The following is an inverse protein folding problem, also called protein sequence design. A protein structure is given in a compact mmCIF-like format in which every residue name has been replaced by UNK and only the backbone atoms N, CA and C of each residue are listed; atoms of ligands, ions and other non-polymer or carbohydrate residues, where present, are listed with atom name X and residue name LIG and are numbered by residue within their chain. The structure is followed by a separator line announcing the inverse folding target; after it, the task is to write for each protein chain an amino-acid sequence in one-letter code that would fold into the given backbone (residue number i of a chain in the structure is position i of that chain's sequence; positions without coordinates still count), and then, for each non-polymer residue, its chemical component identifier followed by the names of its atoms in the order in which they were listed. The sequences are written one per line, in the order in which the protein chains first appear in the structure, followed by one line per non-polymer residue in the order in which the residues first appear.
data_IF_290299673858
#
_entry.id   IF_290299673858
#
_cell.length_a   1.000
_cell.length_b   1.000
_cell.length_c   1.000
_cell.angle_alpha   90.00
_cell.angle_beta   90.00
_cell.angle_gamma   90.00
#
_symmetry.space_group_name_H-M   'P 1'
#
loop_
_entity.id
_entity.type
_entity.pdbx_description
1 polymer ?
#
# COMPACT_ATOMS: atom_id res chain seq x y z
N UNK A 1 -17.98 -21.47 1.64
CA UNK A 1 -16.72 -21.00 0.95
C UNK A 1 -15.95 -20.80 2.04
N UNK A 2 -14.53 -22.23 1.96
CA UNK A 2 -13.99 -22.03 3.40
C UNK A 2 -13.31 -20.72 2.52
N UNK A 3 -12.78 -19.55 3.76
CA UNK A 3 -12.00 -18.60 3.68
C UNK A 3 -10.80 -18.97 3.35
N UNK A 4 -10.03 -19.05 2.51
CA UNK A 4 -8.82 -19.15 1.79
C UNK A 4 -8.00 -18.66 3.05
N UNK A 5 -6.91 -19.58 2.93
CA UNK A 5 -5.67 -18.95 3.60
C UNK A 5 -4.72 -18.36 3.44
N UNK A 6 -4.69 -18.93 1.56
CA UNK A 6 -3.90 -18.67 1.09
C UNK A 6 -3.63 -17.15 0.77
N UNK A 7 -2.80 -16.00 0.66
CA UNK A 7 -2.77 -15.03 0.37
C UNK A 7 -1.50 -14.84 -0.93
N UNK A 8 -1.61 -14.14 -1.71
CA UNK A 8 -0.32 -13.46 -2.77
C UNK A 8 -0.42 -11.68 -2.70
N UNK A 9 0.86 -11.57 -2.43
CA UNK A 9 1.49 -10.96 -1.83
C UNK A 9 2.37 -10.26 -3.71
N UNK A 10 1.48 -8.97 -3.78
CA UNK A 10 2.50 -8.80 -5.65
C UNK A 10 2.96 -7.33 -5.47
N UNK A 11 4.16 -7.21 -5.77
CA UNK A 11 4.42 -5.95 -5.84
C UNK A 11 4.75 -5.83 -7.43
N UNK A 12 4.43 -5.16 -8.15
CA UNK A 12 4.75 -4.33 -9.65
C UNK A 12 5.68 -3.09 -9.38
N UNK A 13 6.92 -3.86 -9.88
CA UNK A 13 7.82 -2.89 -9.41
C UNK A 13 8.40 -2.33 -10.70
N UNK A 14 9.51 -1.02 -10.37
CA UNK A 14 10.29 -0.85 -11.74
C UNK A 14 11.24 -1.59 -12.66
N UNK A 15 11.53 -2.70 -11.94
CA UNK A 15 12.67 -3.68 -12.66
C UNK A 15 12.14 -4.65 -12.45
N UNK A 16 10.64 -5.19 -12.06
CA UNK A 16 9.97 -6.26 -12.47
C UNK A 16 8.68 -6.60 -11.17
N UNK A 17 8.18 -7.57 -11.35
CA UNK A 17 7.01 -8.24 -10.79
C UNK A 17 7.70 -8.93 -9.39
N UNK A 18 7.38 -8.80 -7.91
CA UNK A 18 7.84 -9.81 -7.07
C UNK A 18 6.50 -10.11 -6.51
N UNK A 19 6.46 -11.58 -6.19
CA UNK A 19 5.41 -11.83 -5.54
C UNK A 19 5.88 -12.77 -4.87
N UNK A 20 4.95 -12.99 -3.41
CA UNK A 20 5.23 -13.91 -2.07
C UNK A 20 3.79 -14.38 -1.77
N UNK A 21 3.79 -15.85 -1.88
CA UNK A 21 2.72 -16.85 -1.08
C UNK A 21 3.33 -17.23 0.13
N UNK A 22 1.71 -16.35 0.90
CA UNK A 22 1.71 -17.04 2.52
C UNK A 22 0.46 -17.97 2.54
N UNK A 23 0.46 -18.13 4.13
CA UNK A 23 -0.11 -18.92 4.33
C UNK A 23 -0.42 -18.52 6.20
N UNK A 24 -1.63 -19.17 6.08
CA UNK A 24 -1.95 -18.52 8.06
C UNK A 24 -1.77 -19.99 8.85
N UNK A 25 -1.33 -20.36 9.21
CA UNK A 25 -0.89 -21.59 9.83
C UNK A 25 -1.95 -21.32 11.12
N UNK A 26 -3.25 -21.73 11.08
CA UNK A 26 -4.10 -21.67 12.67
C UNK A 26 -3.55 -21.96 13.81
N UNK A 27 -2.68 -23.46 13.53
CA UNK A 27 -2.61 -24.28 14.66
C UNK A 27 -1.13 -23.62 15.59
N UNK A 28 -0.67 -22.73 14.74
CA UNK A 28 0.90 -22.44 15.10
C UNK A 28 0.94 -20.66 15.52
N UNK A 29 -0.28 -20.46 14.79
CA UNK A 29 -0.58 -18.89 14.88
C UNK A 29 0.42 -18.21 14.33
N UNK A 30 0.38 -18.59 13.01
CA UNK A 30 1.94 -17.74 12.47
C UNK A 30 2.03 -18.10 11.01
N UNK A 31 2.26 -16.73 10.13
CA UNK A 31 2.14 -17.31 8.81
C UNK A 31 3.23 -17.36 8.68
N UNK A 32 3.21 -18.44 7.10
CA UNK A 32 4.30 -19.49 6.64
C UNK A 32 4.46 -18.17 5.28
N UNK A 33 5.83 -18.00 4.69
CA UNK A 33 5.90 -18.11 3.43
C UNK A 33 6.13 -19.11 2.60
N UNK A 34 5.28 -19.80 1.75
CA UNK A 34 5.50 -20.79 1.06
C UNK A 34 5.70 -20.63 -0.57
N UNK A 35 6.54 -19.50 -0.80
CA UNK A 35 7.28 -19.55 -1.60
C UNK A 35 7.25 -17.91 -2.28
N UNK A 36 8.33 -17.64 -3.20
CA UNK A 36 8.21 -16.47 -3.84
C UNK A 36 8.49 -16.26 -5.13
N UNK A 37 8.35 -15.52 -6.13
CA UNK A 37 8.97 -15.14 -7.19
C UNK A 37 9.31 -14.07 -8.12
N UNK A 38 10.13 -13.62 -8.69
CA UNK A 38 11.09 -12.61 -9.33
C UNK A 38 10.54 -12.59 -10.90
N UNK A 39 10.28 -11.90 -11.19
CA UNK A 39 9.90 -11.48 -12.68
C UNK A 39 10.24 -10.52 -13.45
N UNK A 40 11.63 -10.38 -13.97
CA UNK A 40 12.52 -8.87 -14.19
C UNK A 40 11.95 -8.60 -15.69
N UNK A 41 11.50 -7.21 -15.79
CA UNK A 41 10.88 -6.65 -16.67
C UNK A 41 12.13 -6.55 -17.79
N UNK A 42 11.98 -6.95 -19.42
CA UNK A 42 13.30 -6.94 -20.20
C UNK A 42 14.06 -5.16 -20.06
N UNK A 43 13.01 -4.26 -19.42
CA UNK A 43 13.65 -2.60 -19.70
C UNK A 43 12.98 -2.51 -18.06
N UNK A 44 13.79 -1.35 -17.32
CA UNK A 44 13.01 -1.19 -16.24
C UNK A 44 12.02 0.35 -16.80
N UNK A 45 10.60 0.07 -15.87
CA UNK A 45 9.40 0.85 -16.34
C UNK A 45 9.49 2.23 -16.63
N UNK A 46 10.68 3.36 -15.97
CA UNK A 46 10.83 4.73 -16.03
C UNK A 46 11.70 4.95 -17.43
N UNK A 47 12.50 3.89 -18.45
CA UNK A 47 13.19 4.30 -19.52
C UNK A 47 12.38 4.73 -20.55
N UNK A 48 13.01 5.68 -21.23
CA UNK A 48 12.14 6.57 -21.73
C UNK A 48 11.42 5.57 -23.15
N UNK A 49 12.15 4.13 -23.53
CA UNK A 49 12.03 3.14 -24.12
C UNK A 49 11.00 2.31 -24.16
N UNK A 50 10.88 2.42 -22.41
CA UNK A 50 9.81 1.32 -22.07
C UNK A 50 8.93 1.49 -22.18
N UNK A 51 7.67 0.44 -22.54
CA UNK A 51 5.68 0.64 -22.82
C UNK A 51 5.43 -0.36 -21.61
N UNK A 52 5.23 0.73 -19.91
CA UNK A 52 4.90 -0.40 -18.95
C UNK A 52 3.29 -1.28 -19.36
N UNK A 53 2.38 -0.58 -20.52
CA UNK A 53 1.28 -1.02 -20.58
C UNK A 53 1.34 -2.76 -21.39
N UNK A 54 2.71 -2.77 -21.79
CA UNK A 54 3.08 -3.94 -21.80
C UNK A 54 3.66 -4.95 -21.42
N UNK A 55 4.83 -4.44 -20.84
CA UNK A 55 5.75 -5.29 -20.19
C UNK A 55 5.48 -5.83 -18.94
N UNK A 56 3.97 -4.83 -17.84
CA UNK A 56 3.25 -5.08 -16.68
C UNK A 56 2.54 -6.56 -17.19
N UNK A 57 1.49 -6.61 -18.07
CA UNK A 57 1.15 -7.66 -18.48
C UNK A 57 1.46 -8.83 -18.95
N UNK A 58 2.70 -8.86 -19.52
CA UNK A 58 3.51 -10.37 -19.82
C UNK A 58 4.65 -10.50 -18.39
N UNK A 59 4.37 -9.39 -17.65
CA UNK A 59 5.15 -10.04 -16.34
C UNK A 59 3.97 -10.95 -15.38
N UNK A 60 2.52 -10.47 -15.75
CA UNK A 60 1.50 -11.32 -14.71
C UNK A 60 1.15 -12.32 -15.55
N UNK A 61 1.54 -12.30 -16.79
CA UNK A 61 1.00 -13.62 -17.55
C UNK A 61 1.93 -14.67 -16.98
N UNK A 62 3.10 -14.32 -17.26
CA UNK A 62 4.76 -15.35 -16.86
C UNK A 62 4.38 -15.79 -15.58
N UNK A 63 3.94 -15.03 -14.26
CA UNK A 63 3.39 -15.33 -12.82
C UNK A 63 2.26 -16.16 -13.15
N UNK A 64 1.30 -16.14 -14.16
CA UNK A 64 -0.02 -16.88 -13.78
C UNK A 64 0.20 -18.10 -14.06
N UNK A 65 0.69 -18.41 -15.28
CA UNK A 65 1.47 -19.16 -16.17
C UNK A 65 1.92 -20.55 -14.69
N UNK A 66 2.86 -19.69 -14.16
CA UNK A 66 3.64 -20.41 -13.17
C UNK A 66 3.22 -21.11 -11.74
N UNK A 67 2.26 -20.27 -11.31
CA UNK A 67 1.37 -19.91 -10.36
C UNK A 67 -0.14 -20.45 -10.45
N UNK A 68 -0.66 -21.29 -9.35
CA UNK A 68 -2.34 -21.35 -9.03
C UNK A 68 -2.44 -20.45 -8.15
N UNK A 69 -3.32 -19.18 -8.70
CA UNK A 69 -4.18 -18.35 -7.73
C UNK A 69 -5.86 -18.43 -7.45
N UNK A 70 -5.92 -19.51 -7.67
CA UNK A 70 -7.48 -19.70 -7.80
C UNK A 70 -7.75 -20.10 -6.49
N UNK A 71 -9.00 -19.28 -6.08
CA UNK A 71 -8.95 -19.81 -4.40
C UNK A 71 -8.31 -18.56 -3.84
N UNK A 72 -7.00 -17.72 -4.26
CA UNK A 72 -6.30 -17.35 -3.32
C UNK A 72 -6.96 -16.09 -2.67
N UNK A 73 -6.33 -15.22 -1.81
CA UNK A 73 -6.58 -13.53 -2.08
C UNK A 73 -5.26 -13.05 -2.28
N UNK A 74 -5.82 -12.04 -3.33
CA UNK A 74 -4.36 -11.07 -3.90
C UNK A 74 -4.41 -9.86 -2.82
N UNK A 75 -3.26 -9.11 -2.68
CA UNK A 75 -3.13 -8.13 -2.25
C UNK A 75 -1.74 -7.49 -3.21
N UNK A 76 -2.15 -6.30 -3.20
CA UNK A 76 -1.07 -5.79 -4.77
C UNK A 76 -0.55 -4.42 -4.13
N UNK A 77 0.71 -4.58 -4.15
CA UNK A 77 1.64 -2.82 -3.45
C UNK A 77 1.26 -2.41 -5.21
N UNK A 78 0.90 -0.76 -4.65
CA UNK A 78 1.55 0.09 -5.73
C UNK A 78 2.61 0.84 -5.47
N UNK A 79 3.19 1.17 -6.64
CA UNK A 79 4.37 2.14 -6.90
C UNK A 79 4.52 3.18 -6.20
N UNK A 80 5.40 3.49 -5.25
CA UNK A 80 5.57 4.43 -4.02
C UNK A 80 5.35 5.85 -4.34
N UNK A 81 6.43 6.20 -5.85
CA UNK A 81 6.33 7.42 -7.22
C UNK A 81 5.26 7.83 -7.91
N UNK A 82 4.00 7.24 -7.48
CA UNK A 82 3.06 7.52 -7.87
C UNK A 82 1.56 7.88 -7.18
N UNK A 83 2.41 7.90 -5.79
CA UNK A 83 1.67 8.32 -4.31
C UNK A 83 2.13 9.36 -3.87
N UNK A 84 1.08 10.32 -3.75
CA UNK A 84 1.82 11.50 -2.41
C UNK A 84 1.56 10.89 -1.42
N UNK A 85 3.02 11.29 -0.66
CA UNK A 85 3.67 11.73 0.72
C UNK A 85 3.75 12.91 1.52
N UNK A 86 2.98 13.12 2.63
CA UNK A 86 3.19 14.70 3.20
C UNK A 86 3.69 14.12 4.86
N UNK A 87 4.38 15.10 5.27
CA UNK A 87 4.33 14.77 7.28
C UNK A 87 4.29 15.95 7.76
N UNK A 88 3.37 15.82 8.29
CA UNK A 88 2.63 16.95 9.30
C UNK A 88 2.88 16.75 10.91
N UNK A 89 3.02 17.92 11.51
CA UNK A 89 2.86 17.65 13.13
C UNK A 89 2.20 18.32 13.00
N UNK A 90 1.28 17.62 14.08
CA UNK A 90 0.40 18.11 14.69
C UNK A 90 0.51 19.06 16.26
N UNK A 91 -0.29 19.95 16.07
CA UNK A 91 -0.26 21.00 17.64
C UNK A 91 -0.80 19.93 18.73
N UNK A 92 -0.11 20.33 19.70
CA UNK A 92 -0.81 19.34 21.60
C UNK A 92 -2.78 19.66 20.97
N UNK A 93 -2.91 18.17 21.00
CA UNK A 93 -4.88 18.00 20.55
C UNK A 93 -5.27 16.42 21.61
N UNK A 94 -5.97 16.62 21.74
CA UNK A 94 -6.66 15.87 22.50
C UNK A 94 -6.52 14.26 21.49
N UNK A 95 -6.25 13.26 22.24
CA UNK A 95 -5.98 11.93 21.73
C UNK A 95 -7.72 11.77 20.59
N UNK A 96 -8.44 11.78 21.05
CA UNK A 96 -9.68 11.47 20.31
C UNK A 96 -9.87 12.35 19.33
N UNK A 97 -9.37 13.54 19.16
CA UNK A 97 -9.63 14.23 18.29
C UNK A 97 -8.88 14.47 17.33
N UNK A 98 -7.21 13.71 17.15
CA UNK A 98 -6.33 13.27 16.14
C UNK A 98 -7.06 13.14 14.66
N UNK A 99 -8.04 12.53 14.61
CA UNK A 99 -8.47 11.79 13.32
C UNK A 99 -9.40 13.41 12.52
N UNK A 100 -10.11 13.69 13.49
CA UNK A 100 -10.84 15.10 12.95
C UNK A 100 -9.69 16.04 12.45
N UNK A 101 -8.70 16.30 13.23
CA UNK A 101 -7.40 17.22 12.85
C UNK A 101 -6.88 16.80 12.07
N UNK A 102 -6.39 15.37 10.93
CA UNK A 102 -5.72 14.45 10.42
C UNK A 102 -6.61 14.93 8.89
N UNK A 103 -8.36 15.20 9.32
CA UNK A 103 -8.47 14.90 7.92
C UNK A 103 -9.12 16.46 7.64
N UNK A 104 -9.17 16.95 8.65
CA UNK A 104 -8.78 18.64 8.11
C UNK A 104 -7.29 19.17 7.48
N UNK A 105 -6.28 18.79 7.93
CA UNK A 105 -5.14 18.76 7.32
C UNK A 105 -4.89 18.16 6.14
N UNK A 106 -5.71 16.64 5.62
CA UNK A 106 -5.46 16.16 4.64
C UNK A 106 -6.20 17.16 3.25
N UNK A 107 -7.39 17.87 3.87
CA UNK A 107 -8.39 18.16 2.79
C UNK A 107 -7.52 19.66 1.91
N UNK A 108 -6.07 20.07 3.13
CA UNK A 108 -4.80 21.31 2.56
C UNK A 108 -4.13 20.81 1.86
N UNK A 109 -3.38 19.82 2.76
CA UNK A 109 -2.03 19.05 1.95
C UNK A 109 -2.17 18.50 1.00
N UNK A 110 -3.80 17.64 0.60
CA UNK A 110 -3.84 16.69 -0.86
C UNK A 110 -4.17 17.45 -1.85
N UNK A 111 -3.51 17.46 -2.60
CA UNK A 111 -3.78 18.97 -4.17
C UNK A 111 -4.86 18.17 -4.88
N UNK A 112 -6.00 17.20 -4.54
CA UNK A 112 -6.56 17.28 -5.25
C UNK A 112 -8.31 16.81 -4.01
N UNK A 113 -9.10 16.88 -4.59
CA UNK A 113 -10.37 16.39 -4.15
C UNK A 113 -10.55 14.95 -3.06
N UNK A 114 -10.58 14.92 -2.03
CA UNK A 114 -10.77 14.04 -1.42
C UNK A 114 -11.34 12.58 -1.79
N UNK A 115 -12.26 13.26 -2.81
CA UNK A 115 -13.46 12.21 -3.01
C UNK A 115 -12.84 11.40 -4.03
N UNK A 116 -11.66 11.76 -4.75
CA UNK A 116 -10.83 11.87 -6.20
C UNK A 116 -10.10 10.58 -5.86
N UNK A 117 -9.49 10.75 -4.74
CA UNK A 117 -8.33 9.97 -4.04
C UNK A 117 -8.85 8.70 -3.30
N UNK A 118 -7.64 7.91 -3.04
CA UNK A 118 -7.52 7.11 -1.98
C UNK A 118 -6.56 7.36 -1.45
N UNK A 119 -6.82 7.74 0.17
CA UNK A 119 -6.11 8.36 1.16
C UNK A 119 -6.03 7.77 2.79
N UNK A 120 -4.45 8.09 3.42
CA UNK A 120 -5.11 7.62 4.49
C UNK A 120 -3.78 7.75 5.37
N UNK A 121 -3.81 7.66 6.82
CA UNK A 121 -2.85 8.20 7.73
C UNK A 121 -1.49 7.01 8.25
N UNK A 122 -1.20 7.68 9.12
CA UNK A 122 -0.45 7.02 10.30
C UNK A 122 0.19 7.61 10.82
N UNK A 123 -0.12 7.58 12.36
CA UNK A 123 1.38 8.35 13.33
C UNK A 123 2.79 7.56 13.06
N UNK A 124 3.74 8.57 13.49
CA UNK A 124 4.71 8.37 12.84
C UNK A 124 5.40 8.92 14.27
N UNK A 125 5.19 9.42 15.01
CA UNK A 125 5.53 9.68 16.33
C UNK A 125 4.75 10.27 16.98
N UNK A 126 4.70 10.87 18.55
CA UNK A 126 4.09 11.11 19.31
C UNK A 126 4.00 10.53 20.62
N UNK A 127 3.39 10.96 22.02
CA UNK A 127 3.19 10.38 22.81
C UNK A 127 1.81 11.05 23.51
N UNK A 128 0.67 9.75 24.13
CA UNK A 128 -0.19 10.26 24.47
C UNK A 128 0.25 11.16 26.43
N UNK A 129 0.12 12.14 27.29
CA UNK A 129 0.56 13.13 28.46
C UNK A 129 -0.88 12.40 28.83
N UNK A 130 -0.49 11.31 30.08
CA UNK A 130 -1.48 10.35 30.52
C UNK A 130 -2.35 11.23 31.75
N UNK A 131 -1.85 12.25 32.07
CA UNK A 131 -2.39 13.21 33.28
C UNK A 131 -3.69 14.37 32.02
N UNK A 132 -3.79 14.61 31.04
CA UNK A 132 -4.18 15.93 30.49
C UNK A 132 -4.85 14.86 29.19
N UNK A 133 -4.54 13.48 29.10
CA UNK A 133 -5.46 12.93 27.94
C UNK A 133 -4.66 13.76 26.53
N UNK A 134 -3.88 14.61 26.39
CA UNK A 134 -3.34 15.45 24.93
C UNK A 134 -2.35 14.97 24.40
N UNK A 135 -2.08 14.53 23.34
CA UNK A 135 -1.18 14.01 22.48
C UNK A 135 -0.22 15.30 21.95
N UNK A 136 0.89 15.07 22.32
CA UNK A 136 1.92 15.67 21.92
C UNK A 136 3.08 15.71 20.95
N UNK A 137 3.82 16.58 20.28
CA UNK A 137 4.88 16.03 19.24
C UNK A 137 4.50 15.01 18.51
N UNK A 138 3.31 14.72 17.69
CA UNK A 138 2.74 13.74 16.95
C UNK A 138 2.89 14.48 15.61
N UNK A 139 3.61 13.59 15.01
CA UNK A 139 4.17 13.41 13.50
C UNK A 139 3.13 12.64 12.68
N UNK A 140 2.64 12.68 11.90
CA UNK A 140 1.92 12.09 11.20
C UNK A 140 2.22 11.99 9.64
N UNK A 141 2.52 11.09 8.92
CA UNK A 141 2.32 10.33 7.49
C UNK A 141 1.38 10.28 6.65
N UNK A 142 0.63 11.41 5.66
CA UNK A 142 -0.33 11.40 5.12
C UNK A 142 0.13 11.11 3.52
N UNK A 143 -0.68 9.53 3.12
CA UNK A 143 -0.81 8.81 2.20
C UNK A 143 -1.86 8.92 1.42
N UNK A 144 -1.22 9.51 -0.08
CA UNK A 144 -2.95 9.87 -0.74
C UNK A 144 -2.79 9.15 -2.46
N UNK A 145 -3.03 8.76 -3.09
CA UNK A 145 -3.30 8.32 -4.84
C UNK A 145 -4.21 8.29 -5.44
N UNK A 146 -4.16 8.82 -6.36
CA UNK A 146 -5.51 9.13 -7.33
C UNK A 146 -6.41 7.73 -7.45
N UNK A 147 -7.70 7.85 -7.39
CA UNK A 147 -8.55 6.49 -7.45
C UNK A 147 -8.56 5.82 -8.65
N UNK A 148 -8.50 6.56 -9.91
CA UNK A 148 -8.37 6.53 -11.06
C UNK A 148 -6.56 5.16 -11.34
N UNK A 149 -5.65 5.51 -10.79
CA UNK A 149 -4.52 4.77 -10.68
C UNK A 149 -4.59 3.73 -9.80
N UNK A 150 -5.45 3.84 -9.30
CA UNK A 150 -5.50 2.14 -8.14
C UNK A 150 -6.91 1.70 -8.63
N UNK A 151 -7.43 1.70 -9.43
CA UNK A 151 -8.24 0.92 -10.22
C UNK A 151 -7.65 0.47 -11.30
N UNK A 152 -6.59 1.05 -11.88
CA UNK A 152 -6.01 0.43 -13.15
C UNK A 152 -4.98 -0.31 -13.23
N UNK A 153 -4.71 -0.66 -11.66
CA UNK A 153 -3.48 -1.30 -11.13
C UNK A 153 -4.53 -2.79 -10.47
N UNK A 154 -5.97 -2.75 -10.40
CA UNK A 154 -6.23 -3.78 -10.05
C UNK A 154 -6.88 -4.87 -10.88
#
# INVERSE_FOLDING_TARGET
MADSQDVWGIEIGQAGLKAVHLRYAEAADQVLAMGYQYIPHPKILSQPDAIPEELIPQAIETFLEANDVDGARVAISLPGPTSLARFINLPPVESNKVAQIVEYEAKQQIPFDLDDVIWSYQKISGSVDEDSGYMLNAEVGLFAMKRDQVYETL
#
